data_IF_694768274562
#
_entry.id   IF_694768274562
#
_cell.length_a   1.000
_cell.length_b   1.000
_cell.length_c   1.000
_cell.angle_alpha   90.00
_cell.angle_beta   90.00
_cell.angle_gamma   90.00
#
_symmetry.space_group_name_H-M   'P 1'
#
loop_
_entity.id
_entity.type
_entity.pdbx_description
1 polymer ?
#
# COMPACT_ATOMS: atom_id res chain seq x y z
N UNK A 1 6.75 8.87 3.45
CA UNK A 1 6.81 7.59 4.12
C UNK A 1 6.46 7.51 5.81
N UNK A 2 5.44 7.01 6.20
CA UNK A 2 4.30 6.67 7.32
C UNK A 2 5.07 5.64 8.04
N UNK A 3 6.27 4.66 7.97
CA UNK A 3 6.07 3.38 8.28
C UNK A 3 7.77 2.88 8.27
N UNK A 4 8.28 2.08 8.60
CA UNK A 4 9.57 1.59 8.77
C UNK A 4 9.18 -0.18 8.89
N UNK A 5 10.26 -0.71 7.71
CA UNK A 5 9.68 -1.93 7.49
C UNK A 5 11.15 -2.71 7.88
N UNK A 6 11.53 -3.74 8.06
CA UNK A 6 12.86 -4.69 8.37
C UNK A 6 12.62 -6.68 7.28
N UNK A 7 11.81 -6.38 6.78
CA UNK A 7 11.63 -8.08 6.22
C UNK A 7 11.50 -8.04 4.54
N UNK A 8 12.39 -6.76 4.28
CA UNK A 8 12.83 -7.02 2.41
C UNK A 8 14.02 -6.87 2.60
N UNK A 9 14.61 -7.75 1.92
CA UNK A 9 16.10 -7.51 1.83
C UNK A 9 16.53 -6.87 0.27
N UNK A 10 17.43 -5.75 0.35
CA UNK A 10 17.43 -4.60 -0.56
C UNK A 10 17.87 -3.67 0.02
N UNK A 11 19.06 -2.99 -0.68
CA UNK A 11 19.71 -0.89 -0.92
C UNK A 11 18.14 -0.60 -0.41
N UNK A 12 17.22 -0.52 -0.91
CA UNK A 12 16.35 0.31 -0.99
C UNK A 12 14.67 -0.38 -1.25
N UNK A 13 13.85 -0.57 -0.53
CA UNK A 13 12.67 -1.13 -0.70
C UNK A 13 11.75 -0.21 -0.05
N UNK A 14 10.31 -0.15 -0.81
CA UNK A 14 9.21 0.28 -0.31
C UNK A 14 8.09 -1.18 -0.57
N UNK A 15 7.24 -1.02 0.89
CA UNK A 15 6.12 -1.49 1.01
C UNK A 15 4.97 -0.61 1.28
N UNK A 16 4.25 -0.49 -0.31
CA UNK A 16 3.36 0.15 -0.47
C UNK A 16 2.01 -0.18 0.14
N UNK A 17 1.55 0.55 0.98
CA UNK A 17 0.33 0.25 1.76
C UNK A 17 -1.22 0.61 0.87
N UNK A 18 -1.43 -1.09 0.78
CA UNK A 18 -2.97 -1.57 0.16
C UNK A 18 -3.63 -2.52 1.24
N UNK A 19 -4.40 -2.42 1.14
CA UNK A 19 -5.58 -3.12 2.50
C UNK A 19 -5.86 -4.26 1.06
N UNK A 20 -5.97 -5.56 1.54
CA UNK A 20 -6.61 -6.88 0.98
C UNK A 20 -4.81 -7.59 0.12
N UNK A 21 -3.65 -6.69 0.90
CA UNK A 21 -2.26 -7.23 0.17
C UNK A 21 -1.61 -7.83 1.03
N UNK A 22 -2.21 -8.07 2.21
CA UNK A 22 -1.44 -9.21 3.37
C UNK A 22 -1.18 -8.06 4.52
N UNK A 23 -1.22 -8.94 5.85
CA UNK A 23 -1.58 -8.38 7.26
C UNK A 23 0.29 -8.11 7.28
N UNK A 24 0.93 -9.35 6.73
CA UNK A 24 2.55 -9.75 6.82
C UNK A 24 2.42 -10.44 8.43
N UNK A 25 3.67 -9.82 9.28
CA UNK A 25 4.00 -10.77 10.68
C UNK A 25 3.36 -10.16 11.73
N UNK A 26 2.70 -8.70 11.55
CA UNK A 26 1.59 -8.32 12.71
C UNK A 26 0.30 -8.41 12.00
N UNK A 27 -0.40 -10.02 12.25
CA UNK A 27 -2.02 -9.99 11.43
C UNK A 27 -2.69 -9.85 12.40
N UNK A 28 -2.40 -9.39 14.34
CA UNK A 28 -4.03 -8.75 15.25
C UNK A 28 -4.55 -7.93 14.48
N UNK A 29 -3.81 -6.74 14.07
CA UNK A 29 -4.34 -5.25 14.31
C UNK A 29 -4.99 -5.17 13.31
N UNK A 30 -5.61 -5.61 12.62
CA UNK A 30 -6.77 -5.65 11.89
C UNK A 30 -8.20 -6.20 12.29
N UNK A 31 -8.19 -7.36 12.76
CA UNK A 31 -8.91 -7.97 13.83
C UNK A 31 -9.18 -6.94 15.13
N UNK A 32 -8.43 -6.85 15.70
CA UNK A 32 -8.37 -6.20 16.79
C UNK A 32 -8.99 -4.89 16.59
N UNK A 33 -9.18 -3.84 15.11
CA UNK A 33 -9.63 -2.73 14.96
C UNK A 33 -11.31 -2.81 14.81
N UNK A 34 -11.34 -4.25 13.76
CA UNK A 34 -12.75 -4.24 13.38
C UNK A 34 -13.52 -5.20 13.82
N UNK A 35 -14.11 -4.69 14.64
CA UNK A 35 -15.74 -5.75 15.26
C UNK A 35 -16.12 -6.93 14.51
N UNK A 36 -16.51 -8.35 14.38
CA UNK A 36 -16.54 -8.89 13.06
C UNK A 36 -16.41 -9.44 11.76
N UNK A 37 -15.07 -9.09 12.04
CA UNK A 37 -13.79 -9.56 11.05
C UNK A 37 -13.23 -10.71 12.05
N UNK A 38 -12.47 -11.03 11.23
CA UNK A 38 -11.32 -12.36 11.33
C UNK A 38 -10.16 -12.09 10.29
N UNK A 39 -9.15 -12.49 10.90
CA UNK A 39 -7.63 -12.22 10.41
C UNK A 39 -7.47 -12.60 8.80
N UNK A 40 -8.27 -13.29 8.54
CA UNK A 40 -8.20 -14.23 7.19
C UNK A 40 -9.28 -13.05 5.89
N UNK A 41 -10.10 -12.32 6.54
CA UNK A 41 -11.06 -10.95 5.82
C UNK A 41 -10.49 -9.85 5.24
N UNK A 42 -8.67 -9.84 5.80
CA UNK A 42 -8.44 -8.67 5.62
C UNK A 42 -7.11 -8.87 4.08
N UNK A 43 -6.93 -10.45 4.03
CA UNK A 43 -6.34 -10.66 3.07
C UNK A 43 -6.17 -12.00 2.56
N UNK A 44 -7.76 -12.84 2.58
CA UNK A 44 -8.00 -13.99 1.88
C UNK A 44 -7.04 -15.16 2.14
N UNK A 45 -6.65 -15.41 3.78
CA UNK A 45 -6.04 -16.34 4.52
C UNK A 45 -4.80 -16.45 3.75
N UNK A 46 -3.88 -15.12 3.56
CA UNK A 46 -2.50 -15.08 2.51
C UNK A 46 -1.92 -14.22 3.43
N UNK A 47 -1.20 -14.04 4.33
CA UNK A 47 -0.58 -13.24 5.42
C UNK A 47 0.37 -12.50 4.31
N UNK A 48 0.71 -12.73 3.28
CA UNK A 48 1.99 -12.33 2.22
C UNK A 48 1.80 -12.69 0.87
N UNK A 49 1.33 -11.42 0.33
CA UNK A 49 0.60 -10.89 -0.91
C UNK A 49 -0.78 -10.84 -0.74
N UNK A 50 -1.64 -11.26 0.38
CA UNK A 50 -3.15 -11.11 0.05
C UNK A 50 -3.85 -11.66 -0.97
N UNK A 51 -5.44 -11.17 -1.16
CA UNK A 51 -6.11 -11.61 -1.96
C UNK A 51 -5.69 -11.57 -3.57
N UNK A 52 -5.68 -12.73 -3.92
CA UNK A 52 -5.23 -12.86 -5.93
C UNK A 52 -6.41 -11.96 -6.55
N UNK A 53 -7.48 -11.91 -6.12
CA UNK A 53 -8.88 -11.62 -7.06
C UNK A 53 -9.48 -10.33 -6.43
N UNK A 54 -9.73 -9.27 -7.69
CA UNK A 54 -10.47 -8.14 -6.86
C UNK A 54 -11.58 -8.40 -6.03
N UNK A 55 -12.50 -9.37 -6.36
CA UNK A 55 -13.38 -9.68 -5.52
C UNK A 55 -13.48 -9.99 -3.85
N UNK A 56 -12.12 -10.48 -3.87
CA UNK A 56 -11.51 -10.11 -1.97
C UNK A 56 -12.16 -9.23 -1.33
N UNK A 57 -11.60 -7.86 -2.39
CA UNK A 57 -11.93 -6.56 -1.33
C UNK A 57 -13.17 -6.62 -0.86
N UNK A 58 -14.14 -7.22 -1.19
CA UNK A 58 -16.08 -7.16 -0.60
C UNK A 58 -15.98 -8.09 0.88
N UNK A 59 -14.67 -8.54 1.51
CA UNK A 59 -15.04 -9.32 2.41
C UNK A 59 -14.09 -7.85 3.00
N UNK A 60 -13.68 -6.90 2.31
CA UNK A 60 -13.15 -5.62 3.76
C UNK A 60 -14.41 -4.43 4.03
N UNK A 61 -14.11 -4.24 5.79
CA UNK A 61 -14.83 -3.25 5.94
C UNK A 61 -14.83 -1.90 4.75
N UNK A 62 -15.84 -1.62 4.59
CA UNK A 62 -16.40 -0.76 3.07
C UNK A 62 -15.27 0.59 3.04
N UNK A 63 -14.76 1.33 4.39
CA UNK A 63 -13.74 1.69 4.19
C UNK A 63 -12.74 1.51 3.59
N UNK A 64 -11.99 0.47 3.58
CA UNK A 64 -10.61 -0.55 2.81
C UNK A 64 -11.11 -0.48 1.10
N UNK A 65 -12.19 -0.61 1.18
CA UNK A 65 -12.64 -1.41 0.00
C UNK A 65 -12.17 -0.71 -1.41
N UNK A 66 -12.27 0.73 -1.18
CA UNK A 66 -11.55 1.44 -2.70
C UNK A 66 -10.13 1.75 -2.65
N UNK A 67 -9.23 1.68 -1.79
CA UNK A 67 -7.95 1.11 -1.88
C UNK A 67 -7.86 -0.19 -1.88
N UNK A 68 -8.29 -1.05 -1.98
CA UNK A 68 -8.05 -2.51 -2.23
C UNK A 68 -8.37 -2.51 -3.47
N UNK A 69 -9.45 -2.19 -3.89
CA UNK A 69 -9.70 -2.07 -5.74
C UNK A 69 -8.88 -1.18 -6.68
N UNK A 70 -8.22 -0.53 -6.10
CA UNK A 70 -7.02 0.78 -6.47
C UNK A 70 -6.37 -0.44 -7.06
N UNK A 71 -5.79 -1.45 -6.05
CA UNK A 71 -4.87 -2.59 -6.17
C UNK A 71 -4.69 -3.53 -7.76
N UNK A 72 -6.08 -3.51 -8.48
CA UNK A 72 -6.36 -4.50 -9.41
C UNK A 72 -6.67 -3.38 -10.62
N UNK A 73 -7.43 -2.06 -10.60
CA UNK A 73 -7.78 -1.05 -11.51
C UNK A 73 -6.79 -0.38 -12.08
N UNK A 74 -5.79 -0.06 -10.62
CA UNK A 74 -4.92 1.20 -11.59
C UNK A 74 -3.73 1.00 -11.42
N UNK A 75 -2.93 -0.06 -10.13
CA UNK A 75 -1.76 -0.71 -10.36
C UNK A 75 -2.08 -1.84 -10.77
N UNK A 76 -3.03 -2.38 -11.63
CA UNK A 76 -2.80 -3.38 -12.51
C UNK A 76 -2.27 -4.54 -11.88
N UNK A 77 -2.35 -5.35 -10.55
CA UNK A 77 -1.75 -6.03 -9.78
C UNK A 77 -2.18 -7.48 -10.58
N UNK A 78 -1.28 -8.35 -11.22
CA UNK A 78 -1.74 -9.95 -11.42
C UNK A 78 -2.05 -9.64 -13.25
N UNK A 79 -2.20 -8.31 -13.19
CA UNK A 79 -3.10 -8.43 -15.23
C UNK A 79 -2.42 -9.31 -16.05
N UNK A 80 -0.90 -9.39 -15.90
CA UNK A 80 -0.04 -9.70 -17.22
C UNK A 80 0.92 -10.17 -16.28
N UNK A 81 0.89 -11.17 -15.62
CA UNK A 81 1.97 -12.49 -15.25
C UNK A 81 3.65 -12.06 -14.89
N UNK A 82 3.09 -11.39 -13.61
CA UNK A 82 4.60 -10.67 -12.53
C UNK A 82 5.19 -9.98 -13.10
N UNK A 83 4.64 -8.98 -14.18
CA UNK A 83 5.46 -7.33 -14.14
C UNK A 83 5.03 -6.52 -12.84
N UNK A 84 4.06 -6.53 -12.46
CA UNK A 84 3.33 -5.47 -11.13
C UNK A 84 3.28 -6.27 -10.05
N UNK A 85 3.80 -7.59 -10.00
CA UNK A 85 4.29 -8.06 -8.66
C UNK A 85 5.70 -8.06 -7.59
N UNK A 86 5.58 -6.77 -6.76
CA UNK A 86 7.03 -6.40 -6.59
C UNK A 86 8.10 -5.84 -7.57
N UNK A 87 7.29 -4.92 -8.47
CA UNK A 87 8.35 -4.28 -9.80
C UNK A 87 9.43 -3.83 -9.14
N UNK A 88 10.38 -3.38 -9.71
CA UNK A 88 11.24 -2.82 -9.44
C UNK A 88 11.18 -1.19 -10.10
N UNK A 89 11.49 -0.55 -9.36
CA UNK A 89 11.10 1.39 -9.82
C UNK A 89 12.71 1.89 -9.14
N UNK A 90 12.29 2.99 -10.31
CA UNK A 90 13.21 4.07 -9.39
C UNK A 90 12.80 5.21 -9.30
N UNK A 91 13.36 6.04 -7.97
CA UNK A 91 12.53 6.67 -7.01
C UNK A 91 13.44 8.01 -6.55
N UNK A 92 13.12 8.94 -6.82
CA UNK A 92 13.56 10.46 -6.18
C UNK A 92 12.80 11.00 -5.04
N UNK A 93 13.23 11.63 -4.10
CA UNK A 93 12.64 12.37 -3.34
C UNK A 93 11.87 14.13 -3.69
N UNK A 94 10.97 13.90 -3.65
CA UNK A 94 10.04 14.84 -3.89
C UNK A 94 9.35 16.12 -2.90
N UNK A 95 9.09 16.47 -3.04
CA UNK A 95 8.26 17.73 -2.05
C UNK A 95 7.03 17.19 -1.91
N UNK A 96 6.53 16.60 -0.94
CA UNK A 96 5.76 15.87 -0.49
C UNK A 96 3.76 16.91 -1.08
N UNK A 97 3.63 16.27 -1.89
CA UNK A 97 2.49 16.90 -2.35
C UNK A 97 0.87 16.99 -1.10
N UNK A 98 0.01 18.14 -1.15
CA UNK A 98 -1.16 18.67 -0.62
C UNK A 98 -2.07 17.22 0.09
N UNK A 99 -2.61 17.04 -1.24
CA UNK A 99 -3.23 15.43 -1.09
C UNK A 99 -2.65 14.51 -0.08
N UNK A 100 -1.59 14.25 -0.18
CA UNK A 100 -0.98 13.34 1.02
C UNK A 100 -0.54 13.87 2.18
N UNK A 101 -0.08 15.22 2.41
CA UNK A 101 0.23 15.62 3.70
C UNK A 101 -1.30 15.97 4.57
N UNK A 102 -2.35 16.67 3.38
CA UNK A 102 -3.40 16.85 3.94
C UNK A 102 -4.43 15.84 4.90
N UNK A 103 -3.89 14.56 4.61
CA UNK A 103 -4.31 12.71 4.73
C UNK A 103 -3.50 12.73 6.13
N UNK A 104 -2.54 12.79 5.81
CA UNK A 104 -1.42 12.19 6.69
C UNK A 104 -1.41 13.32 8.24
N UNK A 105 -1.45 14.24 8.38
CA UNK A 105 -1.41 15.53 8.79
C UNK A 105 0.40 15.38 9.13
N UNK A 106 0.75 15.02 8.68
CA UNK A 106 2.70 15.30 8.16
C UNK A 106 3.14 15.58 7.20
N UNK A 107 4.20 16.84 7.74
CA UNK A 107 5.03 17.14 6.47
C UNK A 107 6.34 17.93 7.08
N UNK A 108 7.13 16.87 6.23
CA UNK A 108 8.78 16.90 6.58
C UNK A 108 9.64 18.24 6.84
N UNK A 109 10.47 18.93 7.93
CA UNK A 109 11.03 19.75 8.38
C UNK A 109 11.39 20.35 6.91
N UNK A 110 11.91 19.33 6.21
CA UNK A 110 12.92 19.73 5.14
C UNK A 110 12.26 19.26 3.70
N UNK A 111 10.72 19.81 3.60
CA UNK A 111 9.98 19.43 2.50
C UNK A 111 10.60 20.34 1.06
N UNK A 112 10.30 21.60 2.03
CA UNK A 112 10.69 22.73 1.23
C UNK A 112 12.26 22.34 0.17
N UNK A 113 13.05 21.67 0.17
CA UNK A 113 14.20 21.50 0.12
C UNK A 113 14.48 20.84 -1.22
N UNK A 114 13.20 20.06 -1.51
CA UNK A 114 13.18 19.28 -2.80
C UNK A 114 12.31 19.77 -3.79
N UNK A 115 11.99 19.16 -4.71
CA UNK A 115 11.44 19.61 -5.42
C UNK A 115 10.14 19.20 -5.85
N UNK A 116 9.18 20.02 -6.43
CA UNK A 116 7.73 19.84 -6.94
C UNK A 116 7.70 18.40 -7.51
N UNK A 117 6.38 17.41 -7.85
CA UNK A 117 6.61 16.70 -8.70
C UNK A 117 5.69 17.15 -9.91
N UNK A 118 6.70 16.70 -10.82
CA UNK A 118 6.27 17.17 -12.40
C UNK A 118 6.28 15.66 -12.65
N UNK A 119 5.29 15.23 -13.28
CA UNK A 119 4.48 14.34 -14.05
C UNK A 119 5.34 13.93 -15.45
N UNK A 120 5.72 15.27 -16.08
CA UNK A 120 6.70 15.04 -17.15
C UNK A 120 8.04 14.63 -17.36
N UNK A 121 8.18 14.48 -16.02
CA UNK A 121 9.90 14.28 -16.15
C UNK A 121 9.97 12.81 -15.57
N UNK A 122 9.35 12.05 -15.87
CA UNK A 122 9.18 10.58 -15.44
C UNK A 122 9.37 9.73 -16.73
#
# INVERSE_FOLDING_TARGET
VTNIGFDVTGEHSFDIQIPGAGQGLFHAGCEAQFDGYTVGDFDCDNLYGGCKEKTGCHRLPMSLQAGCEWRYDWYNWLKSEGTTNNPFVDFRRVRCPPQITHISGSTPLDDADYPEIDPDSY
#
